data_IF_808188869039
#
_entry.id   IF_808188869039
#
_cell.length_a   1.000
_cell.length_b   1.000
_cell.length_c   1.000
_cell.angle_alpha   90.00
_cell.angle_beta   90.00
_cell.angle_gamma   90.00
#
_symmetry.space_group_name_H-M   'P 1'
#
loop_
_entity.id
_entity.type
_entity.pdbx_description
1 polymer ?
#
# COMPACT_ATOMS: atom_id res chain seq x y z
N UNK A 1 15.04 -5.22 13.51
CA UNK A 1 15.32 -5.38 11.77
C UNK A 1 14.02 -5.36 11.50
N UNK A 2 13.78 -4.28 10.43
CA UNK A 2 12.48 -3.92 9.72
C UNK A 2 11.80 -5.31 8.89
N UNK A 3 11.12 -5.28 8.87
CA UNK A 3 10.25 -5.97 7.81
C UNK A 3 9.91 -5.36 6.84
N UNK A 4 10.55 -5.58 5.42
CA UNK A 4 10.49 -4.91 4.22
C UNK A 4 10.32 -5.61 2.82
N UNK A 5 9.60 -5.36 1.85
CA UNK A 5 9.83 -5.71 0.85
C UNK A 5 10.38 -5.67 -0.28
N UNK A 6 11.83 -6.10 -0.85
CA UNK A 6 13.00 -5.56 -2.00
C UNK A 6 12.41 -5.98 -3.28
N UNK A 7 12.07 -5.68 -4.26
CA UNK A 7 12.34 -5.91 -5.85
C UNK A 7 13.42 -5.96 -6.39
N UNK A 8 13.87 -7.41 -7.23
CA UNK A 8 14.73 -6.78 -8.29
C UNK A 8 14.13 -6.84 -9.53
N UNK A 9 14.33 -6.23 -10.47
CA UNK A 9 13.63 -6.42 -11.76
C UNK A 9 15.37 -6.39 -12.70
N UNK A 10 14.99 -7.06 -13.94
CA UNK A 10 15.48 -7.29 -14.89
C UNK A 10 15.20 -7.03 -16.09
N UNK A 11 15.88 -6.79 -17.17
CA UNK A 11 14.96 -6.75 -18.75
C UNK A 11 14.78 -5.27 -18.60
N UNK A 12 13.72 -5.33 -20.03
CA UNK A 12 13.23 -4.15 -20.72
C UNK A 12 12.93 -3.21 -19.53
N UNK A 13 11.83 -3.03 -18.43
CA UNK A 13 11.44 -2.44 -17.34
C UNK A 13 12.51 -2.07 -16.63
N UNK A 14 13.91 -1.87 -16.81
CA UNK A 14 14.69 -1.32 -16.08
C UNK A 14 15.06 0.14 -16.48
N UNK A 15 14.96 0.27 -17.95
CA UNK A 15 14.97 1.28 -18.50
C UNK A 15 14.20 2.30 -18.01
N UNK A 16 12.41 1.97 -18.02
CA UNK A 16 11.28 2.36 -17.26
C UNK A 16 12.09 3.28 -16.10
N UNK A 17 12.75 2.63 -15.10
CA UNK A 17 12.72 2.60 -13.53
C UNK A 17 14.53 3.78 -13.97
N UNK A 18 15.01 3.70 -14.70
CA UNK A 18 15.72 4.65 -15.12
C UNK A 18 16.12 6.04 -15.45
N UNK A 19 14.57 5.94 -16.23
CA UNK A 19 13.80 7.35 -16.68
C UNK A 19 13.23 7.91 -15.41
N UNK A 20 12.67 7.46 -14.25
CA UNK A 20 12.27 7.66 -13.33
C UNK A 20 13.34 8.55 -12.59
N UNK A 21 14.38 7.83 -12.31
CA UNK A 21 15.53 8.00 -11.73
C UNK A 21 16.02 9.23 -12.11
N UNK A 22 16.49 9.65 -13.61
CA UNK A 22 16.76 10.41 -14.57
C UNK A 22 15.98 12.49 -14.40
N UNK A 23 15.06 11.81 -14.29
CA UNK A 23 13.66 12.70 -14.21
C UNK A 23 13.91 13.07 -12.49
N UNK A 24 13.45 12.71 -11.82
CA UNK A 24 14.12 12.94 -10.38
C UNK A 24 15.15 13.63 -9.94
N UNK A 25 16.38 13.08 -10.85
CA UNK A 25 17.65 13.51 -10.54
C UNK A 25 17.25 15.13 -10.86
N UNK A 26 16.62 15.01 -12.16
CA UNK A 26 16.92 16.64 -12.71
C UNK A 26 15.97 17.59 -11.92
N UNK A 27 14.90 16.67 -11.42
CA UNK A 27 14.21 17.67 -10.78
C UNK A 27 14.73 18.31 -9.55
N UNK A 28 15.37 16.94 -8.78
CA UNK A 28 16.55 17.40 -7.26
C UNK A 28 17.34 18.48 -7.16
N UNK A 29 18.43 18.08 -8.95
CA UNK A 29 19.46 18.75 -8.68
C UNK A 29 19.84 20.04 -9.80
N UNK A 30 19.26 19.92 -10.89
CA UNK A 30 18.96 21.16 -11.73
C UNK A 30 19.87 20.23 -13.24
N UNK A 31 20.59 19.04 -12.90
CA UNK A 31 21.22 18.50 -13.75
C UNK A 31 20.87 17.31 -14.67
N UNK A 32 20.77 17.50 -15.85
CA UNK A 32 19.83 16.90 -16.83
C UNK A 32 20.76 15.32 -16.99
N UNK A 33 20.04 14.37 -16.64
CA UNK A 33 20.28 13.01 -16.99
C UNK A 33 19.74 12.35 -18.34
N UNK A 34 19.91 11.84 -18.84
CA UNK A 34 19.71 11.43 -20.40
C UNK A 34 19.57 9.81 -19.85
N UNK A 35 19.13 9.33 -19.64
CA UNK A 35 18.95 7.67 -19.44
C UNK A 35 19.32 6.90 -20.66
N UNK A 36 20.42 5.82 -21.16
CA UNK A 36 20.91 5.25 -22.41
C UNK A 36 20.15 4.30 -22.42
N UNK A 37 19.41 4.57 -23.44
CA UNK A 37 18.66 3.30 -23.92
C UNK A 37 19.33 2.21 -24.60
N UNK A 38 19.63 1.21 -23.65
CA UNK A 38 20.29 0.11 -24.36
C UNK A 38 19.44 -0.81 -24.62
N UNK A 39 19.07 -1.35 -25.66
CA UNK A 39 18.24 -2.70 -25.47
C UNK A 39 18.60 -4.26 -24.76
N UNK A 40 17.74 -3.93 -23.26
CA UNK A 40 17.76 -4.80 -23.12
C UNK A 40 17.09 -6.68 -23.31
N UNK A 41 17.62 -7.25 -23.64
CA UNK A 41 17.08 -8.69 -24.11
C UNK A 41 15.90 -9.52 -22.80
N UNK A 42 14.47 -9.50 -22.81
CA UNK A 42 13.69 -10.14 -21.64
C UNK A 42 14.64 -10.93 -20.94
N UNK A 43 14.70 -10.79 -19.61
CA UNK A 43 14.79 -11.94 -18.66
C UNK A 43 14.18 -13.14 -18.09
N UNK A 44 12.96 -12.60 -18.55
CA UNK A 44 11.42 -13.59 -17.68
C UNK A 44 10.15 -13.18 -19.01
N UNK A 45 9.25 -13.76 -18.06
CA UNK A 45 7.91 -13.93 -19.02
C UNK A 45 6.82 -13.07 -17.77
N UNK A 46 7.50 -12.07 -17.25
CA UNK A 46 6.48 -11.17 -16.28
C UNK A 46 6.64 -10.06 -16.83
N UNK A 47 5.38 -9.54 -16.98
CA UNK A 47 5.13 -7.95 -17.37
C UNK A 47 5.18 -7.05 -16.28
N UNK A 48 5.78 -5.75 -16.49
CA UNK A 48 5.84 -5.57 -15.26
C UNK A 48 6.16 -3.71 -15.72
N UNK A 49 5.22 -3.34 -14.84
CA UNK A 49 4.82 -1.80 -15.37
C UNK A 49 5.28 -0.66 -13.99
N UNK A 50 6.11 -0.17 -14.35
CA UNK A 50 6.52 0.83 -13.37
C UNK A 50 5.87 2.23 -13.30
N UNK A 51 5.40 2.50 -12.23
CA UNK A 51 4.28 3.21 -11.96
C UNK A 51 5.31 4.63 -10.36
N UNK A 52 5.65 5.98 -11.37
CA UNK A 52 5.75 6.68 -10.80
C UNK A 52 4.68 7.52 -10.23
N UNK A 53 4.70 7.87 -9.09
CA UNK A 53 3.37 8.98 -8.82
C UNK A 53 4.61 10.12 -7.86
N UNK A 54 3.85 11.19 -8.16
CA UNK A 54 4.58 12.94 -7.52
C UNK A 54 3.36 13.95 -7.85
N UNK A 55 3.53 15.00 -6.83
CA UNK A 55 3.01 16.28 -7.18
C UNK A 55 3.34 17.13 -8.39
N UNK A 56 4.12 16.65 -9.17
CA UNK A 56 4.50 16.64 -10.56
C UNK A 56 3.52 16.17 -11.66
N UNK A 57 3.11 15.11 -10.92
CA UNK A 57 1.80 14.07 -11.84
C UNK A 57 0.52 14.78 -12.02
N UNK A 58 -0.26 15.09 -13.14
CA UNK A 58 -1.57 15.18 -13.61
C UNK A 58 -2.55 14.47 -12.64
N UNK A 59 -2.10 12.77 -12.45
CA UNK A 59 -3.08 11.86 -11.68
C UNK A 59 -1.99 11.10 -10.83
N UNK A 60 -2.18 10.70 -9.23
CA UNK A 60 -1.48 10.09 -8.79
C UNK A 60 -1.75 8.23 -9.16
N UNK A 61 -0.66 8.06 -10.10
CA UNK A 61 -0.79 6.79 -10.41
C UNK A 61 -1.17 5.08 -9.42
N UNK A 62 -0.24 5.46 -8.15
CA UNK A 62 -0.30 4.51 -7.21
C UNK A 62 -1.91 4.48 -6.18
N UNK A 63 -2.09 5.82 -6.26
CA UNK A 63 -3.50 5.86 -5.65
C UNK A 63 -4.65 5.41 -6.61
N UNK A 64 -4.52 5.53 -8.14
CA UNK A 64 -5.66 4.59 -9.32
C UNK A 64 -5.40 3.07 -9.01
N UNK A 65 -4.27 2.86 -8.96
CA UNK A 65 -3.86 1.67 -8.78
C UNK A 65 -4.22 0.90 -7.57
N UNK A 66 -4.26 1.11 -6.19
CA UNK A 66 -4.74 0.84 -5.37
C UNK A 66 -6.24 0.48 -5.37
N UNK A 67 -7.13 1.79 -6.03
CA UNK A 67 -8.91 1.98 -6.15
C UNK A 67 -8.91 0.89 -6.91
N UNK A 68 -8.59 0.89 -8.22
CA UNK A 68 -8.48 -0.32 -9.50
C UNK A 68 -8.26 -2.03 -8.63
N UNK A 69 -7.45 -2.03 -8.17
CA UNK A 69 -6.85 -3.42 -7.32
C UNK A 69 -8.27 -3.19 -6.07
N UNK A 70 -8.54 -2.47 -5.45
CA UNK A 70 -10.24 -2.82 -4.43
C UNK A 70 -11.55 -3.29 -5.54
N UNK A 71 -11.38 -2.08 -6.33
CA UNK A 71 -12.65 -2.26 -7.47
C UNK A 71 -12.63 -3.92 -8.15
N UNK A 72 -11.62 -4.07 -8.30
CA UNK A 72 -11.03 -5.22 -9.92
C UNK A 72 -11.25 -6.33 -9.20
N UNK A 73 -10.98 -6.73 -7.96
CA UNK A 73 -10.87 -7.51 -7.68
C UNK A 73 -12.02 -8.72 -7.33
N UNK A 74 -11.61 -10.01 -7.80
CA UNK A 74 -12.85 -10.70 -7.92
C UNK A 74 -13.12 -12.03 -6.82
N UNK A 75 -12.11 -12.12 -6.08
CA UNK A 75 -11.72 -12.99 -5.29
C UNK A 75 -10.93 -12.67 -3.75
N UNK A 76 -9.98 -11.61 -3.88
CA UNK A 76 -9.34 -11.54 -2.93
C UNK A 76 -8.43 -10.47 -3.00
N UNK A 77 -8.25 -9.00 -2.41
CA UNK A 77 -7.97 -8.05 -2.28
C UNK A 77 -6.41 -8.02 -1.01
N UNK A 78 -5.02 -8.37 -0.92
CA UNK A 78 -4.38 -8.15 0.42
C UNK A 78 -3.62 -7.18 0.47
N UNK A 79 -3.19 -6.21 1.45
CA UNK A 79 -2.65 -5.06 1.46
C UNK A 79 -1.72 -5.08 2.02
N UNK A 80 -0.18 -4.42 2.51
CA UNK A 80 0.63 -4.48 3.47
C UNK A 80 0.93 -3.36 3.20
N UNK A 81 0.86 -1.96 4.31
CA UNK A 81 1.65 -1.30 4.55
C UNK A 81 1.90 -0.57 5.92
N UNK A 82 2.72 0.17 6.27
CA UNK A 82 3.58 0.64 7.50
C UNK A 82 2.55 1.88 8.04
N UNK A 83 1.79 2.47 7.46
CA UNK A 83 0.92 3.67 7.63
C UNK A 83 0.23 3.54 6.60
N UNK A 84 -0.93 3.27 7.29
CA UNK A 84 -2.53 3.37 6.90
C UNK A 84 -3.10 4.36 7.15
N UNK A 85 -3.81 5.44 6.38
CA UNK A 85 -4.71 6.54 6.94
C UNK A 85 -5.09 6.27 5.83
N UNK A 86 -6.41 5.99 5.45
CA UNK A 86 -6.61 5.71 3.68
C UNK A 86 -7.67 7.48 3.79
N UNK A 87 -7.42 7.96 2.57
CA UNK A 87 -8.69 8.89 2.45
C UNK A 87 -9.88 8.12 1.70
N UNK A 88 -10.66 8.94 2.00
CA UNK A 88 -12.54 8.69 1.57
C UNK A 88 -12.60 7.78 0.35
N UNK A 89 -12.37 7.95 -0.68
CA UNK A 89 -12.20 6.85 -1.82
C UNK A 89 -11.81 6.10 -1.44
N UNK A 90 -10.02 5.56 -1.01
CA UNK A 90 -9.70 4.56 -0.56
C UNK A 90 -10.79 3.78 -0.09
N UNK A 91 -11.05 4.49 1.72
CA UNK A 91 -12.26 3.70 2.70
C UNK A 91 -13.49 3.28 2.07
N UNK A 92 -13.52 3.57 0.67
CA UNK A 92 -15.15 3.85 0.08
C UNK A 92 -14.76 2.68 -0.87
N UNK A 93 -13.71 2.16 -1.44
CA UNK A 93 -12.90 0.99 -2.18
C UNK A 93 -13.17 -0.49 -1.05
N UNK A 94 -12.32 -0.05 -0.12
CA UNK A 94 -12.47 -1.46 0.59
C UNK A 94 -13.74 -1.80 1.43
N UNK A 95 -14.33 -0.67 2.03
CA UNK A 95 -15.82 -1.17 2.36
C UNK A 95 -16.59 -2.17 0.87
N UNK A 96 -16.60 -1.57 -0.17
CA UNK A 96 -16.96 -2.00 -1.14
C UNK A 96 -16.90 -3.60 -1.96
N UNK A 97 -15.30 -3.51 -2.11
CA UNK A 97 -15.19 -4.70 -2.10
C UNK A 97 -15.32 -5.98 -0.99
N UNK A 98 -15.57 -5.49 0.41
CA UNK A 98 -16.04 -6.46 1.35
C UNK A 98 -17.39 -6.90 1.02
N UNK A 99 -18.21 -5.97 1.13
CA UNK A 99 -19.77 -6.13 0.61
C UNK A 99 -19.63 -6.98 -0.51
N UNK A 100 -19.06 -6.93 -1.89
CA UNK A 100 -19.20 -7.75 -2.71
C UNK A 100 -18.57 -9.00 -2.50
N UNK A 101 -18.37 -9.41 -1.07
CA UNK A 101 -17.63 -10.81 -0.44
C UNK A 101 -16.27 -10.87 -0.62
N UNK A 102 -15.42 -9.56 -0.93
CA UNK A 102 -14.20 -10.27 -1.66
C UNK A 102 -13.48 -10.02 -0.23
N UNK A 103 -12.18 -11.36 -0.08
CA UNK A 103 -11.61 -10.94 0.71
C UNK A 103 -10.42 -10.40 0.77
N UNK A 104 -10.88 -8.88 1.82
CA UNK A 104 -9.81 -7.91 1.88
C UNK A 104 -9.82 -7.71 3.18
N UNK A 105 -8.57 -8.07 3.09
CA UNK A 105 -7.27 -8.10 4.58
C UNK A 105 -6.18 -6.90 4.27
N UNK A 106 -5.88 -6.37 5.17
CA UNK A 106 -5.16 -5.30 5.56
C UNK A 106 -4.20 -5.90 7.00
N UNK A 107 -2.80 -5.55 6.45
CA UNK A 107 -2.04 -5.90 7.34
C UNK A 107 -0.79 -4.47 7.93
N UNK A 108 -0.69 -4.31 8.91
CA UNK A 108 -0.29 -2.87 9.07
C UNK A 108 0.84 -3.46 10.61
N UNK A 109 1.73 -2.31 11.13
CA UNK A 109 2.35 -2.91 11.97
C UNK A 109 1.90 -2.65 13.62
N UNK A 110 1.72 -3.53 14.47
CA UNK A 110 1.11 -3.31 15.97
C UNK A 110 1.43 -2.47 16.73
N UNK A 111 3.04 -1.50 16.24
CA UNK A 111 3.32 -0.62 17.11
C UNK A 111 4.08 0.11 15.96
N UNK A 112 3.76 1.96 15.69
CA UNK A 112 4.51 2.43 14.80
C UNK A 112 5.71 3.28 15.03
N UNK A 113 6.35 3.95 14.30
CA UNK A 113 7.66 4.95 14.99
C UNK A 113 6.23 6.52 14.69
N UNK A 114 5.46 6.20 13.72
CA UNK A 114 5.00 7.61 13.73
C UNK A 114 3.54 7.09 14.74
N UNK A 115 3.51 7.39 15.60
CA UNK A 115 1.95 7.18 16.74
C UNK A 115 0.62 8.12 16.28
N UNK A 116 1.38 9.54 15.87
CA UNK A 116 0.05 9.81 15.63
C UNK A 116 -0.81 9.61 14.21
N UNK A 117 0.27 9.04 13.33
CA UNK A 117 -0.42 8.19 11.86
C UNK A 117 -1.07 7.29 12.48
N UNK A 118 -0.55 6.04 13.33
CA UNK A 118 -0.89 5.15 14.03
C UNK A 118 -2.69 5.21 14.77
N UNK A 119 -2.47 6.16 15.22
CA UNK A 119 -3.79 6.67 16.51
C UNK A 119 -4.66 7.20 15.02
N UNK A 120 -4.46 8.26 14.00
CA UNK A 120 -5.47 8.10 12.64
C UNK A 120 -5.96 7.52 12.27
N UNK A 121 -5.34 6.34 11.78
CA UNK A 121 -5.15 4.86 11.09
C UNK A 121 -6.79 3.89 11.90
N UNK A 122 -5.97 4.03 13.31
CA UNK A 122 -7.25 2.93 13.77
C UNK A 122 -8.77 3.74 14.40
N UNK A 123 -8.86 4.93 13.67
CA UNK A 123 -9.90 5.52 13.73
C UNK A 123 -10.95 5.01 12.31
N UNK A 124 -10.34 4.77 11.21
CA UNK A 124 -11.02 3.97 10.02
C UNK A 124 -11.52 2.26 10.53
N UNK A 125 -10.88 1.68 11.41
CA UNK A 125 -11.13 0.32 12.39
C UNK A 125 -12.29 -0.17 11.99
N UNK A 126 -12.92 0.35 12.79
CA UNK A 126 -14.93 0.46 13.21
C UNK A 126 -15.43 0.86 11.93
N UNK A 127 -14.90 1.22 11.12
CA UNK A 127 -15.99 1.42 9.62
C UNK A 127 -15.69 0.09 8.74
N UNK A 128 -14.58 -0.23 8.55
CA UNK A 128 -13.84 -0.89 7.86
C UNK A 128 -14.15 -2.68 7.83
N UNK A 129 -14.16 -3.23 9.72
CA UNK A 129 -14.45 -3.64 10.55
C UNK A 129 -15.83 -4.42 10.14
N UNK A 130 -16.90 -3.39 9.92
CA UNK A 130 -18.11 -3.69 10.12
C UNK A 130 -18.47 -4.03 8.76
N UNK A 131 -17.90 -3.51 7.83
CA UNK A 131 -17.90 -3.79 6.25
C UNK A 131 -17.18 -5.27 5.83
N UNK A 132 -16.70 -5.87 6.88
CA UNK A 132 -16.38 -7.22 6.58
C UNK A 132 -14.72 -7.27 6.23
N UNK A 133 -13.69 -5.79 6.04
CA UNK A 133 -12.76 -6.13 5.80
C UNK A 133 -12.02 -6.28 7.30
N UNK A 134 -10.76 -7.29 6.96
CA UNK A 134 -9.98 -7.85 8.10
C UNK A 134 -8.82 -7.40 8.34
N UNK A 135 -8.56 -6.49 9.16
CA UNK A 135 -6.66 -6.08 9.56
C UNK A 135 -6.53 -6.83 10.64
N UNK A 136 -5.02 -6.87 10.53
CA UNK A 136 -4.32 -7.38 10.92
C UNK A 136 -3.05 -6.63 11.47
N UNK A 137 -2.76 -6.74 12.99
CA UNK A 137 -1.66 -5.55 13.80
C UNK A 137 -0.07 -6.86 13.53
N UNK A 138 0.73 -6.91 13.10
CA UNK A 138 2.14 -7.53 13.03
C UNK A 138 2.82 -7.33 13.97
N UNK A 139 3.15 -8.30 14.74
CA UNK A 139 3.82 -8.34 16.38
C UNK A 139 5.07 -7.84 16.69
N UNK A 140 6.24 -8.50 15.27
CA UNK A 140 7.26 -8.61 15.86
C UNK A 140 8.57 -7.55 15.68
N UNK A 141 8.07 -6.98 14.78
CA UNK A 141 9.01 -5.68 14.37
C UNK A 141 8.10 -4.94 13.47
N UNK A 142 9.12 -3.72 13.84
CA UNK A 142 8.16 -2.33 12.37
C UNK A 142 7.94 -3.07 10.59
N UNK A 143 7.03 -3.03 10.25
CA UNK A 143 6.62 -3.37 9.08
C UNK A 143 7.00 -2.23 8.15
N UNK A 144 7.46 -2.76 7.39
CA UNK A 144 7.98 -1.15 6.31
C UNK A 144 7.08 -1.62 4.85
N UNK A 145 7.16 -3.09 4.79
CA UNK A 145 6.52 -3.35 3.34
C UNK A 145 5.16 -2.62 2.85
N UNK A 146 5.12 -2.09 1.46
CA UNK A 146 4.15 -1.74 0.69
C UNK A 146 4.00 -2.81 -0.16
N UNK A 147 2.91 -3.19 -0.12
CA UNK A 147 2.23 -4.45 -0.99
C UNK A 147 0.89 -4.35 -1.52
N UNK A 148 0.44 -4.80 -2.21
CA UNK A 148 -0.89 -4.89 -2.94
C UNK A 148 -0.63 -6.41 -3.50
N UNK A 149 -1.98 -7.64 -3.19
CA UNK A 149 -1.60 -9.07 -3.83
C UNK A 149 -3.43 -9.02 -4.22
N UNK A 150 -3.67 -9.13 -5.61
CA UNK A 150 -4.89 -9.27 -6.46
C UNK A 150 -5.10 -10.45 -6.81
N UNK A 151 -5.98 -11.04 -5.92
CA UNK A 151 -6.70 -12.67 -6.55
C UNK A 151 -5.46 -13.84 -7.17
N UNK A 152 -4.63 -13.34 -7.06
CA UNK A 152 -3.24 -14.66 -6.71
C UNK A 152 -3.10 -14.29 -8.71
N UNK A 153 -2.64 -13.07 -9.41
CA UNK A 153 -2.98 -12.79 -10.48
C UNK A 153 -1.83 -11.91 -10.66
N UNK A 154 -1.51 -10.84 -9.95
CA UNK A 154 -1.06 -9.27 -9.99
C UNK A 154 -0.65 -8.84 -8.37
N UNK A 155 0.75 -8.72 -8.65
CA UNK A 155 0.80 -7.67 -7.51
C UNK A 155 1.42 -6.05 -7.56
N UNK A 156 1.45 -5.34 -6.34
CA UNK A 156 2.20 -4.51 -6.40
C UNK A 156 3.24 -4.17 -5.25
N UNK A 157 4.29 -3.74 -5.49
CA UNK A 157 5.55 -3.61 -4.75
C UNK A 157 5.87 -2.20 -4.87
N UNK A 158 6.17 -1.09 -3.71
CA UNK A 158 6.39 -0.10 -4.35
C UNK A 158 6.71 1.03 -2.58
N UNK A 159 6.87 2.34 -3.02
CA UNK A 159 7.22 3.06 -2.04
C UNK A 159 5.84 3.38 -1.23
N UNK A 160 4.73 3.85 -1.66
CA UNK A 160 3.82 4.49 -1.52
C UNK A 160 2.92 3.63 -0.19
N UNK A 161 3.21 4.55 0.79
CA UNK A 161 1.56 3.88 2.16
C UNK A 161 0.23 4.24 1.52
N UNK A 162 -0.57 3.80 2.38
CA UNK A 162 -1.69 3.96 2.16
C UNK A 162 -2.23 5.32 2.84
N UNK A 163 -1.70 6.40 2.43
CA UNK A 163 -1.97 7.92 3.39
C UNK A 163 -2.13 8.66 2.32
N UNK A 164 -2.62 10.33 2.74
CA UNK A 164 -2.50 11.02 1.74
C UNK A 164 -0.99 11.87 1.58
N UNK A 165 -0.19 11.73 2.25
CA UNK A 165 1.14 12.27 1.60
C UNK A 165 1.54 11.17 0.84
N UNK A 166 1.75 9.69 0.46
CA UNK A 166 2.05 9.22 -0.64
C UNK A 166 0.91 9.54 -2.16
N UNK A 167 -0.09 9.53 -1.49
CA UNK A 167 -0.63 9.93 -2.98
C UNK A 167 -0.63 11.44 -3.18
N UNK A 168 -0.42 12.21 -2.57
CA UNK A 168 -0.86 14.05 -2.97
C UNK A 168 0.90 14.61 -3.19
N UNK A 169 1.55 14.22 -2.30
CA UNK A 169 2.79 15.09 -1.70
C UNK A 169 4.18 14.18 -1.78
N UNK A 170 4.62 12.96 -1.69
CA UNK A 170 5.89 12.47 -2.06
C UNK A 170 5.63 12.15 -3.30
N UNK A 171 6.85 12.04 -3.71
CA UNK A 171 7.61 11.25 -4.89
C UNK A 171 7.57 9.62 -4.67
N UNK A 172 6.93 9.20 -5.05
CA UNK A 172 6.75 7.18 -5.01
C UNK A 172 7.07 6.29 -6.56
N UNK A 173 7.16 5.31 -5.95
CA UNK A 173 7.60 4.53 -7.46
C UNK A 173 6.85 3.20 -6.80
N UNK A 174 6.45 3.32 -7.96
CA UNK A 174 5.60 1.33 -7.76
C UNK A 174 5.86 0.36 -8.66
N UNK A 175 6.13 -0.90 -8.60
CA UNK A 175 6.46 -1.73 -9.62
C UNK A 175 4.94 -2.78 -9.94
N UNK A 176 4.12 -2.92 -10.74
CA UNK A 176 2.93 -3.76 -10.63
C UNK A 176 3.53 -4.86 -11.87
N UNK A 177 3.31 -5.68 -11.26
CA UNK A 177 3.64 -7.20 -11.44
C UNK A 177 2.41 -8.32 -11.97
N UNK A 178 2.47 -8.42 -13.37
CA UNK A 178 1.10 -9.23 -13.68
C UNK A 178 1.90 -10.41 -14.03
N UNK A 179 2.24 -11.31 -12.71
CA UNK A 179 3.06 -12.76 -12.62
C UNK A 179 1.78 -13.50 -11.69
N UNK A 180 1.56 -14.66 -12.06
CA UNK A 180 1.05 -15.28 -11.01
C UNK A 180 1.86 -16.22 -9.86
N UNK A 181 3.12 -16.64 -10.20
CA UNK A 181 4.15 -17.01 -9.81
C UNK A 181 4.68 -16.33 -8.66
N UNK A 182 4.68 -14.47 -8.83
CA UNK A 182 5.03 -13.38 -8.33
C UNK A 182 4.10 -13.24 -7.32
N UNK A 183 2.82 -13.03 -7.69
CA UNK A 183 2.03 -12.97 -6.69
C UNK A 183 1.71 -13.90 -5.76
N UNK A 184 1.59 -15.37 -6.05
CA UNK A 184 1.72 -16.47 -5.33
C UNK A 184 2.89 -16.55 -4.21
N UNK A 185 4.09 -15.95 -4.24
CA UNK A 185 5.33 -15.60 -3.62
C UNK A 185 4.50 -14.52 -2.36
N UNK A 186 4.07 -13.30 -2.85
CA UNK A 186 3.88 -12.51 -1.85
C UNK A 186 2.59 -12.69 -1.21
N UNK A 187 1.85 -13.56 -1.82
CA UNK A 187 0.51 -14.34 -0.91
C UNK A 187 1.12 -15.15 0.55
N UNK A 188 2.10 -16.18 0.49
CA UNK A 188 2.67 -17.20 0.73
C UNK A 188 3.88 -16.12 1.82
N UNK A 189 3.82 -14.96 1.57
CA UNK A 189 4.66 -14.06 2.32
C UNK A 189 3.79 -13.81 3.33
N UNK A 190 2.57 -13.04 3.12
CA UNK A 190 1.36 -12.20 3.59
C UNK A 190 0.73 -13.23 4.64
N UNK A 191 0.43 -14.77 4.38
CA UNK A 191 0.13 -15.83 5.17
C UNK A 191 1.12 -15.84 6.25
N UNK A 192 2.82 -15.84 5.70
CA UNK A 192 3.12 -15.87 7.05
C UNK A 192 3.44 -14.74 7.82
N UNK A 193 3.17 -13.60 7.88
CA UNK A 193 2.99 -12.28 8.64
C UNK A 193 1.87 -12.12 9.39
N UNK A 194 1.04 -13.10 8.68
CA UNK A 194 -0.08 -13.23 9.26
C UNK A 194 -0.25 -14.15 10.71
N UNK A 195 0.34 -15.35 10.64
CA UNK A 195 0.82 -16.41 11.83
C UNK A 195 0.91 -15.34 13.54
N UNK A 196 2.30 -14.18 12.67
CA UNK A 196 2.81 -13.12 13.84
C UNK A 196 1.74 -12.52 14.19
N UNK A 197 0.84 -12.30 13.42
CA UNK A 197 -0.67 -10.95 13.62
C UNK A 197 -1.19 -11.35 14.24
N UNK A 198 -1.99 -10.34 14.50
CA UNK A 198 -3.14 -10.02 16.05
C UNK A 198 -4.36 -9.88 15.19
N UNK A 199 -5.27 -11.16 14.83
CA UNK A 199 -6.23 -10.02 14.27
C UNK A 199 -7.04 -8.85 15.01
N UNK A 200 -7.53 -8.00 14.39
CA UNK A 200 -8.31 -6.99 15.23
C UNK A 200 -9.78 -7.20 15.06
N UNK A 201 -10.57 -7.40 16.54
CA UNK A 201 -11.39 -7.30 16.46
C UNK A 201 -12.38 -6.11 17.02
N UNK A 202 -13.92 -6.14 16.69
CA UNK A 202 -14.24 -5.09 17.20
C UNK A 202 -14.87 -5.10 18.53
N UNK A 203 -14.26 -4.34 19.38
CA UNK A 203 -14.51 -4.44 20.95
C UNK A 203 -16.14 -4.32 20.92
N UNK A 204 -16.77 -5.00 22.54
CA UNK A 204 -18.31 -4.89 22.67
C UNK A 204 -18.80 -3.91 22.27
N UNK A 205 -19.81 -3.20 21.65
CA UNK A 205 -20.22 -1.71 21.67
C UNK A 205 -20.30 -0.88 23.16
N UNK A 206 -20.37 -2.09 24.22
CA UNK A 206 -20.38 -0.75 25.84
C UNK A 206 -19.25 -0.17 25.94
N UNK A 207 -18.19 -1.08 25.33
CA UNK A 207 -16.79 -0.39 25.90
C UNK A 207 -16.21 0.71 24.86
N UNK A 208 -17.28 1.05 24.33
CA UNK A 208 -16.36 2.71 23.23
C UNK A 208 -16.87 4.18 24.40
N UNK A 209 -15.75 4.52 25.37
CA UNK A 209 -15.19 5.70 25.77
C UNK A 209 -15.97 6.56 24.67
N UNK A 210 -16.67 7.64 25.27
CA UNK A 210 -16.67 8.99 24.37
C UNK A 210 -14.96 9.47 24.24
N UNK A 211 -14.16 9.56 25.66
CA UNK A 211 -12.97 9.94 25.44
C UNK A 211 -12.33 9.14 24.00
N UNK A 212 -12.39 7.90 24.06
CA UNK A 212 -11.49 7.32 22.85
C UNK A 212 -12.24 7.89 21.40
N UNK A 213 -12.99 7.81 21.46
CA UNK A 213 -14.15 8.63 19.83
C UNK A 213 -13.27 10.02 19.83
N UNK A 214 -13.10 11.10 20.96
CA UNK A 214 -12.80 12.11 20.67
C UNK A 214 -11.38 12.04 20.36
N UNK A 215 -10.44 11.26 21.20
CA UNK A 215 -8.68 11.65 20.66
C UNK A 215 -8.59 10.51 19.14
N UNK A 216 -9.59 9.81 18.81
CA UNK A 216 -9.30 8.86 17.05
C UNK A 216 -10.00 10.15 16.28
N UNK A 217 -11.24 11.10 16.41
CA UNK A 217 -11.38 11.53 16.06
C UNK A 217 -10.35 13.54 15.56
N UNK A 218 -9.91 13.66 16.64
CA UNK A 218 -8.77 14.78 16.55
C UNK A 218 -7.81 14.15 15.40
N UNK A 219 -7.47 12.95 15.88
CA UNK A 219 -6.01 12.40 15.15
C UNK A 219 -6.37 12.34 13.49
N UNK A 220 -7.90 12.39 13.28
CA UNK A 220 -8.27 12.23 11.51
C UNK A 220 -7.91 13.81 11.38
N UNK A 221 -8.35 14.95 11.98
CA UNK A 221 -8.54 15.70 11.79
C UNK A 221 -6.82 16.66 11.11
N UNK A 222 -5.96 15.68 12.03
CA UNK A 222 -4.33 16.19 11.45
C UNK A 222 -4.00 15.09 10.33
N UNK A 223 -4.65 13.84 9.70
CA UNK A 223 -4.20 13.29 8.37
C UNK A 223 -3.78 14.03 7.46
N UNK A 224 -4.35 14.74 6.62
CA UNK A 224 -3.73 15.55 5.71
C UNK A 224 -2.13 16.05 5.76
N UNK A 225 -1.58 15.95 7.20
CA UNK A 225 -0.44 16.66 7.61
C UNK A 225 0.29 14.88 7.98
N UNK A 226 0.10 13.59 8.22
CA UNK A 226 0.37 12.61 8.07
C UNK A 226 0.87 11.62 6.80
#
# INVERSE_FOLDING_TARGET
EDDDAHLRVEGPAVFDLATVFAEDWTFASGERLVPTSIPLPAAGGSVVAVLPSGPDQAANANAHTYFAALSGALERCWLTTPYFVPDEPTVAALCNAAFRGIDVRVLVPAESDVPLAQAAGRFFYGTLLRSGVRIFEYQPAVLHAKTVVVDGSWALVGSANLDFRSFTLNFELGALVFDRGFAALLERRFAQDLVESREVTLPPVERRGFALRARLGLARLLSPLL
#
